data_IF_621185365403
#
_entry.id   IF_621185365403
#
_cell.length_a   1.000
_cell.length_b   1.000
_cell.length_c   1.000
_cell.angle_alpha   90.00
_cell.angle_beta   90.00
_cell.angle_gamma   90.00
#
_symmetry.space_group_name_H-M   'P 1'
#
loop_
_entity.id
_entity.type
_entity.pdbx_description
1 polymer ?
#
# COMPACT_ATOMS: atom_id res chain seq x y z
N UNK A 1 -1.78 21.43 5.11
CA UNK A 1 -2.13 20.40 5.08
C UNK A 1 -3.13 20.13 4.96
N UNK A 2 -3.25 19.63 4.99
CA UNK A 2 -3.62 19.19 4.89
C UNK A 2 -4.34 18.94 4.83
N UNK A 3 -4.38 17.91 5.04
CA UNK A 3 -4.93 17.09 5.22
C UNK A 3 -5.92 16.62 4.91
N UNK A 4 -6.41 16.93 5.43
CA UNK A 4 -7.59 16.50 4.81
C UNK A 4 -8.14 15.59 4.54
N UNK A 5 -8.07 14.82 3.88
CA UNK A 5 -8.31 13.73 3.46
C UNK A 5 -7.74 12.48 4.12
N UNK A 6 -7.40 12.29 5.42
CA UNK A 6 -7.23 10.91 5.78
C UNK A 6 -8.49 10.17 6.37
N UNK A 7 -8.40 9.24 6.65
CA UNK A 7 -8.98 8.15 7.18
C UNK A 7 -8.77 8.47 8.50
N UNK A 8 -10.30 8.25 9.25
CA UNK A 8 -10.43 8.16 10.46
C UNK A 8 -10.16 7.04 11.20
N UNK A 9 -9.76 7.21 12.30
CA UNK A 9 -9.33 5.69 13.21
C UNK A 9 -8.04 5.66 12.83
N UNK A 10 -7.49 4.33 13.09
CA UNK A 10 -6.24 3.75 13.14
C UNK A 10 -6.08 2.73 12.13
N UNK A 11 -4.64 2.51 11.46
CA UNK A 11 -4.46 1.37 10.52
C UNK A 11 -3.63 0.71 11.25
N UNK A 12 -4.04 -0.48 11.81
CA UNK A 12 -3.17 -1.64 12.90
C UNK A 12 -2.54 -2.27 11.79
N UNK A 13 -0.97 -2.71 11.85
CA UNK A 13 0.16 -3.59 11.42
C UNK A 13 0.24 -4.64 12.56
N UNK A 14 0.75 -5.74 12.04
CA UNK A 14 1.14 -6.62 12.72
C UNK A 14 2.66 -7.04 13.03
N UNK A 15 2.52 -7.49 14.67
CA UNK A 15 3.89 -7.26 14.64
C UNK A 15 5.20 -7.66 14.03
N UNK A 16 4.52 -8.91 13.05
CA UNK A 16 5.45 -9.77 12.06
C UNK A 16 6.21 -9.27 11.56
N UNK A 17 5.88 -7.72 11.12
CA UNK A 17 6.18 -6.56 10.10
C UNK A 17 7.74 -6.43 10.59
N UNK A 18 7.62 -6.21 11.99
CA UNK A 18 9.49 -6.09 12.54
C UNK A 18 10.53 -6.68 11.75
N UNK A 19 9.46 -8.14 11.82
CA UNK A 19 10.92 -9.35 11.23
C UNK A 19 10.57 -9.25 9.95
N UNK A 20 10.20 -8.61 9.26
CA UNK A 20 10.56 -8.95 7.85
C UNK A 20 11.02 -8.24 7.31
N UNK A 21 12.09 -8.55 6.05
CA UNK A 21 13.08 -7.87 5.59
C UNK A 21 12.76 -6.77 4.93
N UNK A 22 11.37 -6.49 4.61
CA UNK A 22 10.72 -5.16 3.92
C UNK A 22 11.32 -4.07 4.84
N UNK A 23 11.39 -4.34 6.34
CA UNK A 23 11.19 -2.97 7.16
C UNK A 23 12.83 -2.29 7.11
N UNK A 24 14.27 -3.28 6.41
CA UNK A 24 15.31 -2.89 6.07
C UNK A 24 15.21 -2.00 5.06
N UNK A 25 14.12 -1.77 3.91
CA UNK A 25 14.21 -0.83 2.90
C UNK A 25 13.65 -0.28 2.82
N UNK A 26 13.74 1.17 3.46
CA UNK A 26 13.21 2.10 4.12
C UNK A 26 12.17 2.72 2.87
N UNK A 27 12.59 2.82 1.34
CA UNK A 27 11.46 3.33 0.28
C UNK A 27 10.37 2.38 0.18
N UNK A 28 11.18 0.79 0.40
CA UNK A 28 10.28 -0.48 -0.16
C UNK A 28 9.25 -0.44 1.21
N UNK A 29 9.58 -0.22 2.17
CA UNK A 29 8.47 -0.28 3.25
C UNK A 29 7.51 1.33 3.53
N UNK A 30 8.57 1.98 2.86
CA UNK A 30 7.40 3.76 2.22
C UNK A 30 6.20 3.15 1.76
N UNK A 31 6.72 2.76 0.39
CA UNK A 31 5.21 2.33 -0.13
C UNK A 31 4.63 1.18 0.03
N UNK A 32 5.09 0.46 1.15
CA UNK A 32 3.97 -0.78 1.28
C UNK A 32 3.04 -0.08 2.42
N UNK A 33 3.75 0.53 3.32
CA UNK A 33 2.88 1.07 3.88
C UNK A 33 1.82 1.79 3.82
N UNK A 34 2.33 3.04 2.58
CA UNK A 34 1.38 3.58 1.72
C UNK A 34 -0.19 3.02 1.19
N UNK A 35 0.80 1.60 0.83
CA UNK A 35 -0.84 0.55 0.30
C UNK A 35 -1.58 0.27 1.17
N UNK A 36 -0.80 -0.24 2.45
CA UNK A 36 -1.54 -0.72 3.67
C UNK A 36 -2.83 0.60 4.07
N UNK A 37 -2.26 1.99 4.22
CA UNK A 37 -3.07 3.16 4.47
C UNK A 37 -4.60 3.21 3.63
N UNK A 38 -3.95 3.29 2.55
CA UNK A 38 -5.00 3.08 1.42
C UNK A 38 -5.72 2.21 1.08
N UNK A 39 -5.48 0.71 1.41
CA UNK A 39 -6.64 -0.52 0.71
C UNK A 39 -7.98 -0.38 2.01
N UNK A 40 -8.86 -1.16 1.28
CA UNK A 40 -10.02 -0.73 1.94
C UNK A 40 -9.88 -2.07 3.15
N UNK A 41 -10.25 -2.16 4.58
CA UNK A 41 -10.28 -2.87 5.47
C UNK A 41 -11.29 -3.59 5.20
N UNK A 42 -12.11 -3.66 4.70
CA UNK A 42 -13.10 -4.95 4.33
C UNK A 42 -14.01 -4.46 2.64
N UNK A 43 -14.75 -5.75 2.84
CA UNK A 43 -15.38 -5.61 1.09
C UNK A 43 -16.38 -4.58 0.80
N UNK A 44 -17.01 -3.83 2.26
CA UNK A 44 -17.76 -2.64 1.79
C UNK A 44 -17.26 -1.67 0.87
N UNK A 45 -16.32 -1.27 0.50
CA UNK A 45 -16.26 -0.10 -0.46
C UNK A 45 -15.21 -0.83 -1.72
N UNK A 46 -15.12 -1.91 -1.53
CA UNK A 46 -14.09 -2.63 -2.96
C UNK A 46 -13.75 -3.88 -1.93
N UNK A 47 -13.17 -4.83 -2.71
CA UNK A 47 -12.51 -5.99 -2.28
C UNK A 47 -10.88 -5.43 -1.25
N UNK A 48 -11.50 -6.37 -0.07
CA UNK A 48 -10.33 -6.27 1.10
C UNK A 48 -8.91 -5.99 0.57
N UNK A 49 -7.75 -5.31 0.88
CA UNK A 49 -6.76 -5.31 0.31
C UNK A 49 -6.79 -4.52 -0.71
N UNK A 50 -7.58 -3.65 -1.57
CA UNK A 50 -6.88 -3.35 -3.09
C UNK A 50 -7.56 -1.84 -2.73
N UNK A 51 -7.06 -1.06 -3.57
CA UNK A 51 -7.83 0.51 -4.10
C UNK A 51 -7.07 1.00 -4.88
N UNK A 52 -7.75 1.93 -5.78
CA UNK A 52 -7.74 2.33 -7.21
C UNK A 52 -6.83 3.61 -6.90
N UNK A 53 -5.97 4.17 -7.79
CA UNK A 53 -4.91 5.56 -7.58
C UNK A 53 -4.82 5.81 -8.87
N UNK A 54 -3.93 6.92 -8.82
CA UNK A 54 -2.96 7.12 -10.24
C UNK A 54 -1.33 7.29 -9.52
N UNK A 55 -0.69 7.11 -10.68
CA UNK A 55 0.38 7.43 -10.78
C UNK A 55 1.24 8.91 -10.10
N UNK A 56 0.65 9.61 -10.92
CA UNK A 56 0.34 11.08 -10.39
C UNK A 56 0.18 10.97 -8.54
N UNK A 57 -0.90 10.67 -8.18
CA UNK A 57 -1.06 11.13 -6.86
C UNK A 57 -0.40 10.05 -5.86
N UNK A 58 0.34 9.23 -6.38
CA UNK A 58 1.30 8.09 -5.65
C UNK A 58 2.28 9.14 -5.22
N UNK A 59 3.00 9.74 -6.80
CA UNK A 59 4.48 10.41 -6.88
C UNK A 59 4.10 11.37 -5.65
N UNK A 60 3.24 12.38 -5.78
CA UNK A 60 2.75 13.11 -4.97
C UNK A 60 2.59 13.37 -3.85
N UNK A 61 1.97 12.27 -2.98
CA UNK A 61 1.86 11.64 -1.84
C UNK A 61 3.07 11.47 -1.45
N UNK A 62 3.93 10.56 -1.88
CA UNK A 62 5.55 9.80 -1.68
C UNK A 62 6.69 10.99 -1.93
N UNK A 63 5.83 11.98 -2.68
CA UNK A 63 7.56 12.52 -3.09
C UNK A 63 8.41 12.01 -3.77
N UNK A 64 8.07 11.09 -4.69
CA UNK A 64 9.08 10.11 -5.45
C UNK A 64 8.75 10.43 -6.87
N UNK A 65 10.09 10.89 -7.46
CA UNK A 65 9.63 10.80 -9.09
C UNK A 65 9.44 9.34 -9.56
N UNK A 66 9.44 9.71 -11.20
CA UNK A 66 8.73 8.31 -12.00
C UNK A 66 9.50 7.36 -11.79
N UNK A 67 10.85 7.50 -11.92
CA UNK A 67 11.79 6.40 -11.65
C UNK A 67 11.27 5.46 -10.63
N UNK A 68 12.07 6.16 -9.20
CA UNK A 68 11.64 5.58 -8.06
C UNK A 68 10.60 4.85 -8.00
N UNK A 69 8.99 5.41 -8.09
CA UNK A 69 8.18 4.82 -7.76
C UNK A 69 7.54 3.79 -8.80
N UNK A 70 8.47 3.37 -9.99
CA UNK A 70 8.22 2.17 -10.98
C UNK A 70 9.04 1.09 -9.99
N UNK A 71 10.59 1.42 -10.12
CA UNK A 71 11.46 0.74 -9.33
C UNK A 71 10.52 -0.17 -8.32
N UNK A 72 9.95 0.90 -7.21
CA UNK A 72 9.60 -0.02 -5.84
C UNK A 72 8.10 -0.53 -6.09
N UNK A 73 7.65 -0.17 -6.99
CA UNK A 73 6.63 -1.10 -7.16
C UNK A 73 6.61 -2.60 -7.51
N UNK A 74 7.77 -2.16 -8.76
CA UNK A 74 7.95 -3.30 -9.22
C UNK A 74 8.94 -4.47 -8.12
N UNK A 75 9.66 -3.73 -7.41
CA UNK A 75 10.19 -4.55 -6.24
C UNK A 75 9.23 -5.14 -4.95
N UNK A 76 7.95 -4.33 -4.89
CA UNK A 76 7.33 -4.85 -3.95
C UNK A 76 6.41 -6.49 -4.88
N UNK A 77 6.24 -6.17 -6.10
CA UNK A 77 5.55 -7.24 -6.88
C UNK A 77 6.20 -8.18 -7.48
N UNK A 78 7.64 -8.13 -7.24
CA UNK A 78 8.27 -9.12 -7.23
C UNK A 78 8.67 -10.00 -6.29
N UNK A 79 8.47 -9.32 -4.83
CA UNK A 79 8.85 -9.96 -3.39
C UNK A 79 7.23 -10.72 -3.27
N UNK A 80 6.10 -10.26 -3.76
CA UNK A 80 5.22 -11.16 -3.58
C UNK A 80 4.14 -10.31 -2.49
N UNK A 81 4.72 -8.76 -2.54
CA UNK A 81 3.81 -7.75 -1.09
C UNK A 81 2.57 -7.54 -1.69
N UNK A 82 2.44 -7.26 -2.80
CA UNK A 82 1.74 -6.33 -3.74
C UNK A 82 1.12 -7.08 -4.91
N UNK A 83 0.19 -6.83 -5.88
CA UNK A 83 -0.01 -6.79 -7.49
C UNK A 83 -0.60 -6.09 -7.82
N UNK A 84 -0.39 -5.28 -8.85
CA UNK A 84 -0.49 -4.50 -9.44
C UNK A 84 -1.16 -3.95 -11.14
N UNK A 85 -1.97 -3.29 -11.13
CA UNK A 85 -2.21 -3.38 -12.47
C UNK A 85 -2.72 -1.85 -12.98
N UNK A 86 -1.91 -1.27 -14.14
CA UNK A 86 -1.95 -0.02 -14.76
C UNK A 86 -2.90 0.24 -15.92
N UNK A 87 -3.60 1.03 -15.85
CA UNK A 87 -4.77 1.47 -17.40
C UNK A 87 -4.10 2.77 -17.21
N UNK A 88 -4.42 3.23 -18.45
CA UNK A 88 -4.00 4.70 -19.18
C UNK A 88 -4.42 5.60 -17.85
N UNK A 89 -5.55 4.92 -17.42
CA UNK A 89 -6.32 6.33 -16.37
C UNK A 89 -6.34 6.18 -14.87
N UNK A 90 -5.87 4.38 -14.45
CA UNK A 90 -5.78 4.26 -13.38
C UNK A 90 -4.42 3.30 -12.89
N UNK A 91 -4.32 3.48 -11.43
CA UNK A 91 -3.51 1.97 -11.25
C UNK A 91 -4.69 1.62 -9.98
N UNK A 92 -4.62 -0.01 -10.44
CA UNK A 92 -5.07 -0.52 -9.26
C UNK A 92 -3.95 -1.49 -8.54
N UNK A 93 -3.98 -1.24 -7.16
CA UNK A 93 -2.94 -2.48 -6.44
C UNK A 93 -3.75 -2.97 -5.15
N UNK A 94 -3.32 -4.34 -5.31
CA UNK A 94 -4.16 -5.17 -4.30
C UNK A 94 -2.84 -5.71 -3.34
N UNK A 95 -2.54 -5.38 -2.56
CA UNK A 95 -1.93 -5.72 -1.45
C UNK A 95 -2.54 -7.41 -0.95
N UNK A 96 -1.03 -8.40 -1.07
CA UNK A 96 -1.41 -9.94 -0.73
C UNK A 96 -1.08 -10.09 0.34
N UNK A 97 -2.18 -10.86 0.85
CA UNK A 97 -1.95 -11.40 2.70
C UNK A 97 -2.42 -10.02 3.14
N UNK A 98 -3.25 -9.07 2.50
CA UNK A 98 -3.71 -8.40 3.64
C UNK A 98 -3.83 -8.48 4.93
N UNK A 99 -4.84 -8.96 5.08
CA UNK A 99 -5.41 -9.49 6.90
C UNK A 99 -4.04 -9.92 7.10
N UNK A 100 -2.84 -10.81 6.99
CA UNK A 100 -1.67 -10.86 7.38
C UNK A 100 -0.73 -9.81 8.07
N UNK A 101 -0.94 -9.09 7.33
CA UNK A 101 -0.49 -7.99 7.54
C UNK A 101 -1.01 -6.47 8.52
N UNK A 102 -1.98 -6.49 8.29
CA UNK A 102 -2.88 -5.50 9.64
C UNK A 102 -3.05 -6.41 10.62
N UNK A 103 -2.69 -7.57 10.84
CA UNK A 103 -2.95 -8.25 12.44
C UNK A 103 -3.68 -8.22 12.75
N UNK A 104 -5.15 -8.73 12.42
CA UNK A 104 -6.39 -8.28 12.49
C UNK A 104 -6.73 -9.42 12.75
N UNK A 105 -7.48 -9.79 13.09
CA UNK A 105 -7.76 -10.63 13.72
C UNK A 105 -8.97 -10.81 13.58
N UNK A 106 -9.03 -10.98 13.92
CA UNK A 106 -9.81 -10.92 14.34
C UNK A 106 -10.59 -11.11 14.50
N UNK A 107 -10.22 -11.04 14.56
CA UNK A 107 -10.73 -11.29 14.91
C UNK A 107 -11.91 -11.74 14.88
#
# INVERSE_FOLDING_TARGET
MAEKEVKKGYTGFSNELVNDPIIKNSKAWTLFSYCLFKAYFDDKYGEAGTFTTTQIEMRKNLNWDNKTLKKFMEFLKNKGYIDYKTTPQNTFIKVLNYKKWRGCCSA
#
